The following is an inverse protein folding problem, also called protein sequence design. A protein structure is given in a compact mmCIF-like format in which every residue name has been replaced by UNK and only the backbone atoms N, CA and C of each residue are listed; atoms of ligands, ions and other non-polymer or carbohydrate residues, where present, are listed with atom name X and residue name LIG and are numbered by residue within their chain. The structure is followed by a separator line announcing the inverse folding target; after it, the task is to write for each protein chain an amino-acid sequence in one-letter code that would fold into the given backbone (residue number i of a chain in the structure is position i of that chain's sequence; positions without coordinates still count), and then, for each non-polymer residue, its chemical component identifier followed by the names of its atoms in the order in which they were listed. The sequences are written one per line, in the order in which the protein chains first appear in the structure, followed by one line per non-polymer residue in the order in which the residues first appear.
data_IF_230614432242
#
_entry.id   IF_230614432242
#
_cell.length_a   1.000
_cell.length_b   1.000
_cell.length_c   1.000
_cell.angle_alpha   90.00
_cell.angle_beta   90.00
_cell.angle_gamma   90.00
#
_symmetry.space_group_name_H-M   'P 1'
#
loop_
_entity.id
_entity.type
_entity.pdbx_description
1 polymer ?
#
# COMPACT_ATOMS: atom_id res chain seq x y z
N UNK A 1 20.20 -2.66 -23.95
CA UNK A 1 20.14 -2.65 -25.41
C UNK A 1 18.61 -3.38 -25.67
N UNK A 2 17.59 -3.14 -26.22
CA UNK A 2 16.25 -4.04 -27.12
C UNK A 2 15.24 -4.72 -25.77
N UNK A 3 14.11 -4.76 -25.65
CA UNK A 3 12.79 -3.68 -26.93
C UNK A 3 12.26 -3.86 -25.80
N UNK A 4 11.42 -2.36 -25.81
CA UNK A 4 10.34 -2.70 -25.66
C UNK A 4 9.14 -3.57 -25.96
N UNK A 5 8.35 -4.40 -25.27
CA UNK A 5 7.01 -5.23 -25.94
C UNK A 5 5.83 -4.13 -24.61
N UNK A 6 4.84 -4.48 -25.16
CA UNK A 6 3.61 -3.73 -25.40
C UNK A 6 3.73 -3.57 -24.46
N UNK A 7 2.85 -1.99 -23.77
CA UNK A 7 2.50 -1.42 -22.49
C UNK A 7 1.23 -1.77 -22.11
N UNK A 8 0.58 -2.74 -22.36
CA UNK A 8 -0.95 -3.02 -21.77
C UNK A 8 -1.24 -4.56 -20.99
N UNK A 9 -0.49 -5.41 -21.07
CA UNK A 9 -0.85 -7.03 -20.99
C UNK A 9 -0.09 -7.40 -19.93
N UNK A 10 1.39 -6.68 -19.84
CA UNK A 10 2.49 -6.90 -18.77
C UNK A 10 1.98 -6.06 -17.63
N UNK A 11 1.46 -4.95 -17.64
CA UNK A 11 0.66 -3.99 -16.49
C UNK A 11 -0.41 -4.35 -16.08
N UNK A 12 -1.67 -5.13 -16.84
CA UNK A 12 -2.37 -5.44 -16.49
C UNK A 12 -2.10 -7.24 -15.13
N UNK A 13 -1.11 -7.55 -16.15
CA UNK A 13 -0.69 -8.90 -15.37
C UNK A 13 0.24 -8.79 -14.27
N UNK A 14 1.45 -7.73 -14.04
CA UNK A 14 1.98 -7.16 -12.81
C UNK A 14 0.85 -7.03 -11.63
N UNK A 15 -0.55 -6.00 -12.00
CA UNK A 15 -1.20 -5.70 -11.31
C UNK A 15 -2.07 -6.38 -10.66
N UNK A 16 -2.47 -7.47 -11.73
CA UNK A 16 -3.02 -9.06 -11.17
C UNK A 16 -2.46 -9.86 -9.73
N UNK A 17 -0.87 -9.55 -10.36
CA UNK A 17 -0.64 -10.27 -8.86
C UNK A 17 0.00 -10.07 -8.11
N UNK A 18 -0.13 -8.85 -7.59
CA UNK A 18 -0.13 -7.79 -6.73
C UNK A 18 -1.02 -7.47 -5.61
N UNK A 19 -2.29 -7.50 -6.54
CA UNK A 19 -3.97 -7.40 -6.42
C UNK A 19 -4.47 -8.86 -5.41
N UNK A 20 -3.67 -10.03 -5.90
CA UNK A 20 -4.02 -11.28 -5.49
C UNK A 20 -3.58 -11.37 -4.03
N UNK A 21 -2.22 -11.05 -4.10
CA UNK A 21 -1.00 -11.28 -3.04
C UNK A 21 -1.59 -10.00 -1.46
N UNK A 22 -1.92 -8.86 -2.27
CA UNK A 22 -2.36 -8.20 -1.08
C UNK A 22 -4.20 -8.87 -0.74
N UNK A 23 -4.29 -9.18 -1.17
CA UNK A 23 -5.88 -9.79 -0.97
C UNK A 23 -5.63 -11.43 0.58
N UNK A 24 -4.67 -12.03 -0.23
CA UNK A 24 -4.18 -12.92 0.66
C UNK A 24 -3.51 -12.27 2.00
N UNK A 25 -3.38 -11.05 2.50
CA UNK A 25 -2.28 -10.46 3.32
C UNK A 25 -3.51 -10.33 3.96
N UNK A 26 -4.60 -9.29 3.44
CA UNK A 26 -5.80 -8.65 3.99
C UNK A 26 -6.98 -10.17 4.75
N UNK A 27 -6.85 -11.03 4.15
CA UNK A 27 -6.73 -12.05 5.10
C UNK A 27 -6.69 -12.73 6.21
N UNK A 28 -5.17 -12.59 6.22
CA UNK A 28 -4.20 -13.17 6.85
C UNK A 28 -4.75 -12.08 8.26
N UNK A 29 -4.86 -11.10 8.35
CA UNK A 29 -4.44 -9.89 9.13
C UNK A 29 -6.13 -10.24 9.84
N UNK A 30 -7.23 -10.25 8.99
CA UNK A 30 -8.63 -10.43 9.42
C UNK A 30 -8.36 -11.98 10.47
N UNK A 31 -7.40 -12.87 10.25
CA UNK A 31 -7.15 -13.78 11.18
C UNK A 31 -6.78 -13.32 12.31
N UNK A 32 -5.94 -12.64 12.79
CA UNK A 32 -5.10 -12.04 13.84
C UNK A 32 -3.89 -12.18 13.59
N UNK A 33 -2.95 -12.70 12.65
CA UNK A 33 -1.81 -12.77 11.53
C UNK A 33 -0.97 -11.31 12.31
N UNK A 34 -0.65 -10.74 13.32
CA UNK A 34 -0.53 -9.71 13.04
C UNK A 34 1.06 -9.60 12.15
N UNK A 35 1.80 -10.29 11.67
CA UNK A 35 2.52 -10.69 11.04
C UNK A 35 2.57 -9.61 9.28
N UNK A 36 1.05 -10.39 9.18
CA UNK A 36 0.50 -9.71 7.93
C UNK A 36 0.57 -8.02 8.22
N UNK A 37 -0.12 -7.74 9.05
CA UNK A 37 -0.14 -6.47 8.94
C UNK A 37 1.16 -5.35 8.92
N UNK A 38 2.06 -6.24 9.29
CA UNK A 38 3.11 -5.11 9.37
C UNK A 38 4.14 -5.13 7.66
N UNK A 39 3.61 -6.07 6.89
CA UNK A 39 3.97 -6.12 5.57
C UNK A 39 2.94 -5.13 4.86
N UNK A 40 1.70 -4.86 5.04
CA UNK A 40 0.74 -4.48 4.42
C UNK A 40 1.32 -3.15 4.87
N UNK A 41 1.64 -2.44 6.29
CA UNK A 41 2.16 -1.43 6.94
C UNK A 41 3.41 -0.50 6.04
N UNK A 42 4.22 -1.22 5.90
CA UNK A 42 5.58 -1.04 5.18
C UNK A 42 4.81 -0.51 3.75
N UNK A 43 3.68 -1.17 2.91
CA UNK A 43 4.01 -1.23 1.39
C UNK A 43 3.13 0.22 1.57
N UNK A 44 2.36 0.45 2.25
CA UNK A 44 1.35 1.97 2.29
C UNK A 44 1.18 2.60 3.14
N UNK A 45 2.44 2.65 4.30
CA UNK A 45 2.47 3.82 5.33
C UNK A 45 3.10 5.11 4.48
N UNK A 46 4.04 4.74 3.34
CA UNK A 46 5.29 5.99 2.71
C UNK A 46 4.14 6.56 1.32
N UNK A 47 2.98 5.81 1.13
CA UNK A 47 2.06 6.25 -0.36
C UNK A 47 0.92 6.87 0.66
N UNK A 48 0.50 6.53 1.60
CA UNK A 48 -0.68 7.09 2.24
C UNK A 48 -0.34 8.66 3.11
N UNK A 49 1.09 8.39 3.71
CA UNK A 49 1.77 9.60 4.26
C UNK A 49 2.08 10.72 3.09
N UNK A 50 2.95 10.38 2.06
CA UNK A 50 2.98 11.43 0.63
C UNK A 50 1.92 12.00 0.24
N UNK A 51 0.57 11.03 0.28
CA UNK A 51 -0.92 11.84 -0.13
C UNK A 51 -0.58 12.65 1.08
N UNK A 52 -1.41 12.24 2.46
CA UNK A 52 -1.85 13.42 3.59
C UNK A 52 -0.75 15.02 3.42
N UNK A 53 0.41 14.43 3.35
CA UNK A 53 1.32 15.56 3.55
C UNK A 53 1.08 16.66 2.08
N UNK A 54 0.62 15.90 1.24
CA UNK A 54 0.72 16.69 -0.45
C UNK A 54 -0.99 16.94 0.25
N UNK A 55 -2.22 16.55 0.48
CA UNK A 55 -3.24 17.06 1.03
C UNK A 55 -3.00 18.33 1.77
N UNK A 56 -2.16 18.37 3.15
CA UNK A 56 -2.63 19.37 3.88
C UNK A 56 -1.36 20.64 4.29
N UNK A 57 -0.19 19.99 3.45
CA UNK A 57 0.98 20.69 3.69
C UNK A 57 1.88 21.35 4.95
N UNK A 58 1.12 20.82 6.35
CA UNK A 58 1.84 20.54 7.41
C UNK A 58 2.11 19.01 7.72
N UNK A 59 3.54 18.69 8.08
CA UNK A 59 3.87 17.20 8.70
C UNK A 59 3.86 16.83 9.51
N UNK A 60 3.17 17.54 10.76
CA UNK A 60 2.73 17.32 12.27
C UNK A 60 1.10 17.04 11.99
N UNK A 61 0.16 17.24 11.26
CA UNK A 61 -1.01 17.19 11.13
C UNK A 61 -0.77 15.57 10.01
N UNK A 62 -0.06 15.87 9.53
CA UNK A 62 0.37 14.60 8.51
C UNK A 62 0.58 13.43 8.79
N UNK A 63 1.75 13.65 10.17
CA UNK A 63 1.89 12.29 10.88
C UNK A 63 1.00 11.60 11.78
N UNK A 64 0.18 12.68 12.42
CA UNK A 64 -1.05 12.03 13.21
C UNK A 64 -1.65 11.60 12.60
N UNK A 65 -2.31 11.83 11.14
CA UNK A 65 -3.26 11.35 10.46
C UNK A 65 -2.41 10.08 9.94
N UNK A 66 -2.15 9.87 9.59
CA UNK A 66 -1.07 8.46 9.26
C UNK A 66 -1.44 7.60 9.94
N UNK A 67 -0.80 8.01 11.70
CA UNK A 67 -1.10 6.86 12.63
C UNK A 67 -2.43 6.58 12.85
N UNK A 68 -3.65 7.34 12.30
CA UNK A 68 -5.09 7.57 12.82
C UNK A 68 -5.51 6.35 11.74
N UNK A 69 -5.23 6.56 10.46
CA UNK A 69 -5.78 5.44 9.30
C UNK A 69 -5.09 4.22 10.13
N UNK A 70 -3.85 4.08 10.37
CA UNK A 70 -3.51 2.70 10.65
C UNK A 70 -3.90 1.98 12.06
N UNK A 71 -4.31 2.98 13.08
CA UNK A 71 -4.36 2.67 14.38
C UNK A 71 -6.13 1.84 14.39
N UNK A 72 -6.95 2.21 13.22
CA UNK A 72 -8.63 1.82 12.60
C UNK A 72 -8.62 1.08 11.63
N UNK A 73 -7.64 0.10 11.03
CA UNK A 73 -7.64 -0.42 10.56
C UNK A 73 -7.77 -1.94 11.08
#
# INVERSE_FOLDING_TARGET
MHRVIGSQLVFGFWRYYQVQEEEGLIRRIQKGESEAFNQIYESYFDKIYRYIVFKIGNRNDAEDLTQQVFIKA
#
